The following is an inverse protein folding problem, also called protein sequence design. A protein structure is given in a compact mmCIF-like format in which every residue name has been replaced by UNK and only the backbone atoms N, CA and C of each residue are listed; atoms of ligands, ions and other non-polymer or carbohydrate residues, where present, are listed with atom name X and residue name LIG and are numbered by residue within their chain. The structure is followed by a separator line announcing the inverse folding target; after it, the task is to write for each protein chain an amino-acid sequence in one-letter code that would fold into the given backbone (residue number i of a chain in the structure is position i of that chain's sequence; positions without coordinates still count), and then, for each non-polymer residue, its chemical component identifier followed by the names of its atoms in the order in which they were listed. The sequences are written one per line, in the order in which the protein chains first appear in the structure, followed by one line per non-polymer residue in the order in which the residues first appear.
data_IF_809128551233
#
_entry.id   IF_809128551233
#
_cell.length_a   1.000
_cell.length_b   1.000
_cell.length_c   1.000
_cell.angle_alpha   90.00
_cell.angle_beta   90.00
_cell.angle_gamma   90.00
#
_symmetry.space_group_name_H-M   'P 1'
#
loop_
_entity.id
_entity.type
_entity.pdbx_description
1 polymer ?
#
# COMPACT_ATOMS: atom_id res chain seq x y z
N UNK A 1 -8.72 1.78 12.13
CA UNK A 1 -9.63 1.07 13.29
C UNK A 1 -10.20 1.86 14.61
N UNK A 2 -11.24 2.60 14.35
CA UNK A 2 -11.57 3.16 15.77
C UNK A 2 -12.48 2.73 16.63
N UNK A 3 -11.83 2.36 17.97
CA UNK A 3 -12.39 1.51 18.85
C UNK A 3 -11.66 0.53 18.86
N UNK A 4 -10.52 -0.11 18.24
CA UNK A 4 -9.53 -0.79 18.93
C UNK A 4 -8.12 -0.49 19.40
N UNK A 5 -8.12 -1.26 20.17
CA UNK A 5 -6.70 -0.36 21.29
C UNK A 5 -5.21 -0.84 20.42
N UNK A 6 -4.80 0.47 19.92
CA UNK A 6 -3.46 0.08 18.96
C UNK A 6 -3.02 -0.91 19.41
N UNK A 7 -2.12 -1.29 20.62
CA UNK A 7 -1.74 -2.20 21.18
C UNK A 7 -2.12 -3.65 20.76
N UNK A 8 -3.42 -4.07 20.28
CA UNK A 8 -3.75 -4.97 19.99
C UNK A 8 -3.81 -5.07 18.50
N UNK A 9 -3.93 -3.88 18.29
CA UNK A 9 -4.66 -4.09 16.72
C UNK A 9 -3.05 -3.77 15.87
N UNK A 10 -2.34 -3.21 16.41
CA UNK A 10 -1.03 -2.65 15.62
C UNK A 10 0.47 -4.43 15.51
N UNK A 11 0.18 -4.97 14.58
CA UNK A 11 1.58 -5.90 14.20
C UNK A 11 2.77 -4.92 14.18
N UNK A 12 3.65 -5.35 14.83
CA UNK A 12 5.17 -5.01 14.61
C UNK A 12 6.19 -5.89 14.20
N UNK A 13 6.38 -6.07 12.92
CA UNK A 13 7.42 -6.38 12.14
C UNK A 13 8.75 -6.64 12.62
N UNK A 14 9.22 -8.01 12.98
CA UNK A 14 10.55 -8.29 13.35
C UNK A 14 11.82 -8.22 12.21
N UNK A 15 11.43 -6.95 11.83
CA UNK A 15 13.04 -6.80 10.43
C UNK A 15 14.34 -6.57 11.17
N UNK A 16 15.37 -6.59 10.75
CA UNK A 16 17.02 -6.73 10.95
C UNK A 16 17.26 -5.07 10.71
N UNK A 17 16.95 -4.46 11.99
CA UNK A 17 17.78 -3.33 12.27
C UNK A 17 18.82 -2.47 11.07
N UNK A 18 19.74 -4.40 10.78
CA UNK A 18 20.86 -3.68 9.70
C UNK A 18 20.93 -3.63 8.66
N UNK A 19 19.36 -3.57 8.12
CA UNK A 19 18.63 -3.90 6.87
C UNK A 19 18.54 -2.64 6.18
N UNK A 20 19.39 -2.21 4.62
CA UNK A 20 19.02 -1.14 4.07
C UNK A 20 17.85 -1.21 3.81
N UNK A 21 17.02 -0.04 3.92
CA UNK A 21 15.26 -0.27 3.21
C UNK A 21 15.65 0.08 1.53
N UNK A 22 14.78 -0.99 0.85
CA UNK A 22 14.79 -0.50 -0.87
C UNK A 22 13.98 0.76 -1.36
N UNK A 23 14.53 1.32 -2.12
CA UNK A 23 13.49 2.09 -2.98
C UNK A 23 13.23 1.23 -4.24
N UNK A 24 11.94 0.66 -4.91
CA UNK A 24 11.93 0.09 -5.76
C UNK A 24 11.84 1.19 -6.77
N UNK A 25 12.17 1.20 -8.00
CA UNK A 25 11.71 2.02 -9.64
C UNK A 25 10.44 2.31 -9.61
N UNK A 26 9.83 3.20 -9.85
CA UNK A 26 8.60 3.29 -9.94
C UNK A 26 8.03 2.73 -11.83
N UNK A 27 7.27 1.65 -11.62
CA UNK A 27 6.71 1.18 -12.95
C UNK A 27 5.92 1.97 -13.40
N UNK A 28 5.93 1.82 -14.94
CA UNK A 28 4.88 2.87 -15.85
C UNK A 28 3.98 1.86 -15.81
N UNK A 29 2.71 2.13 -16.21
CA UNK A 29 1.47 1.06 -16.29
C UNK A 29 0.81 2.29 -17.54
N UNK A 30 -0.13 0.97 -18.39
CA UNK A 30 -0.97 1.68 -19.66
C UNK A 30 -1.97 2.99 -18.18
N UNK A 31 -2.71 3.51 -19.16
CA UNK A 31 -3.94 4.51 -18.72
C UNK A 31 -4.99 4.03 -17.99
N UNK A 32 -5.29 2.64 -18.94
CA UNK A 32 -6.23 2.07 -18.08
C UNK A 32 -6.32 1.18 -16.55
N UNK A 33 -4.83 0.79 -16.74
CA UNK A 33 -4.42 0.36 -15.26
C UNK A 33 -4.20 1.40 -14.52
N UNK A 34 -3.86 2.61 -14.59
CA UNK A 34 -3.53 4.05 -13.81
C UNK A 34 -4.71 4.50 -13.34
N UNK A 35 -5.93 4.46 -14.07
CA UNK A 35 -7.34 4.95 -13.71
C UNK A 35 -7.66 3.68 -12.68
N UNK A 36 -7.73 2.51 -12.75
CA UNK A 36 -8.12 1.30 -11.76
C UNK A 36 -6.87 1.40 -10.33
N UNK A 37 -5.66 1.62 -10.59
CA UNK A 37 -4.74 1.75 -9.27
C UNK A 37 -5.48 3.24 -8.86
N UNK A 38 -5.80 4.27 -9.03
CA UNK A 38 -5.95 5.40 -8.36
C UNK A 38 -7.17 4.99 -7.98
N UNK A 39 -8.61 4.70 -8.37
CA UNK A 39 -9.81 4.45 -7.72
C UNK A 39 -9.78 3.37 -6.84
N UNK A 40 -8.99 2.41 -6.45
CA UNK A 40 -8.57 1.47 -5.42
C UNK A 40 -8.11 2.41 -4.36
N UNK A 41 -6.76 3.17 -4.54
CA UNK A 41 -6.21 4.03 -3.81
C UNK A 41 -7.04 4.77 -2.83
N UNK A 42 -8.04 5.26 -4.05
CA UNK A 42 -8.76 6.44 -3.01
C UNK A 42 -10.45 5.81 -2.24
N UNK A 43 -10.56 4.71 -2.97
CA UNK A 43 -11.01 3.37 -2.14
C UNK A 43 -10.68 3.51 -0.74
N UNK A 44 -9.55 2.87 -0.55
CA UNK A 44 -8.41 2.85 0.51
C UNK A 44 -8.13 3.49 1.55
N UNK A 45 -7.90 4.84 0.77
CA UNK A 45 -8.08 6.24 1.41
C UNK A 45 -9.41 6.48 2.16
N UNK A 46 -10.26 6.26 1.80
CA UNK A 46 -11.63 6.87 2.44
C UNK A 46 -11.89 5.76 3.56
N UNK A 47 -11.21 4.68 3.28
CA UNK A 47 -11.58 3.46 4.10
C UNK A 47 -10.35 3.81 5.45
N UNK A 48 -9.84 4.46 5.57
CA UNK A 48 -8.43 4.73 6.33
C UNK A 48 -7.78 4.01 6.80
N UNK A 49 -7.46 2.92 5.37
CA UNK A 49 -6.77 1.46 5.42
C UNK A 49 -5.38 1.89 5.38
N UNK A 50 -5.40 3.11 4.44
CA UNK A 50 -3.94 3.64 4.01
C UNK A 50 -4.00 4.97 4.51
N UNK A 51 -2.53 5.63 4.35
CA UNK A 51 -2.41 6.75 4.63
C UNK A 51 -1.33 7.16 3.88
N UNK A 52 -1.27 8.83 3.06
CA UNK A 52 -0.11 9.65 2.55
C UNK A 52 1.25 9.52 3.53
N UNK A 53 2.39 9.33 3.15
CA UNK A 53 3.82 9.28 3.54
C UNK A 53 4.83 10.50 2.76
N UNK A 54 5.22 11.18 3.24
CA UNK A 54 5.89 12.39 2.87
C UNK A 54 7.54 11.57 2.85
N UNK A 55 8.25 11.12 1.62
CA UNK A 55 9.47 10.97 1.87
C UNK A 55 9.71 9.69 1.92
N UNK A 56 9.49 8.77 1.58
CA UNK A 56 9.64 7.15 2.00
C UNK A 56 11.20 6.79 1.98
N UNK A 57 11.45 5.90 3.08
CA UNK A 57 12.97 5.42 2.78
C UNK A 57 12.55 4.22 1.90
N UNK A 58 11.63 3.65 1.55
CA UNK A 58 11.20 2.47 0.97
C UNK A 58 10.41 2.66 0.02
N UNK A 59 10.04 2.07 -0.82
CA UNK A 59 8.87 2.24 -1.79
C UNK A 59 8.84 0.81 -2.60
N UNK A 60 7.59 0.00 -2.63
CA UNK A 60 7.20 -0.90 -3.12
C UNK A 60 6.20 -0.55 -4.04
N UNK A 61 6.34 -1.63 -5.60
CA UNK A 61 5.67 -1.10 -6.79
C UNK A 61 4.28 -2.21 -6.27
N UNK A 62 2.82 -1.48 -6.74
CA UNK A 62 1.63 -2.17 -6.96
C UNK A 62 1.93 -3.48 -7.95
N UNK A 63 0.74 -3.92 -7.84
CA UNK A 63 0.78 -5.31 -8.71
C UNK A 63 -1.08 -5.59 -8.99
N UNK A 64 -1.24 -5.21 -10.04
CA UNK A 64 -2.47 -5.51 -10.68
C UNK A 64 -3.06 -6.81 -11.06
N UNK A 65 -3.78 -7.55 -10.18
CA UNK A 65 -4.12 -9.19 -10.58
C UNK A 65 -5.73 -9.00 -10.50
N UNK A 66 -6.07 -9.96 -11.48
CA UNK A 66 -7.70 -9.86 -11.93
C UNK A 66 -8.20 -10.60 -10.85
N UNK A 67 -9.09 -10.43 -9.77
CA UNK A 67 -9.59 -11.55 -9.33
C UNK A 67 -10.76 -12.16 -10.54
N UNK A 68 -10.77 -13.32 -9.79
CA UNK A 68 -11.66 -14.63 -9.83
C UNK A 68 -13.31 -14.24 -10.61
N UNK A 69 -13.84 -13.25 -9.30
CA UNK A 69 -14.86 -13.01 -9.27
C UNK A 69 -15.97 -12.10 -10.13
N UNK A 70 -15.67 -12.29 -11.13
CA UNK A 70 -15.71 -10.81 -12.76
C UNK A 70 -15.65 -9.84 -11.93
N UNK A 71 -15.15 -9.19 -11.47
CA UNK A 71 -14.86 -7.89 -10.50
C UNK A 71 -13.49 -7.82 -10.64
#
# INVERSE_FOLDING_TARGET
MPGVDPEVAIHRLHVDSMFVPIKQRKRTFSDEKNMAILSEVETLLKAKAIRELQFPKWIANVVLVKKSNNK
#
